data_IF_041187136597
#
_entry.id   IF_041187136597
#
_cell.length_a   1.000
_cell.length_b   1.000
_cell.length_c   1.000
_cell.angle_alpha   90.00
_cell.angle_beta   90.00
_cell.angle_gamma   90.00
#
_symmetry.space_group_name_H-M   'P 1'
#
loop_
_entity.id
_entity.type
_entity.pdbx_description
1 polymer ?
#
# COMPACT_ATOMS: atom_id res chain seq x y z
N UNK A 1 17.05 23.79 20.98
CA UNK A 1 17.49 22.34 20.62
C UNK A 1 16.77 21.66 19.51
N UNK A 2 17.30 21.69 18.11
CA UNK A 2 16.44 21.56 16.94
C UNK A 2 16.50 20.22 16.39
N UNK A 3 15.08 19.87 16.37
CA UNK A 3 13.88 19.01 15.94
C UNK A 3 14.20 18.20 14.73
N UNK A 4 15.82 17.86 14.32
CA UNK A 4 15.46 17.77 13.10
C UNK A 4 14.73 16.10 13.15
N UNK A 5 13.14 16.25 12.09
CA UNK A 5 12.86 14.88 11.64
C UNK A 5 14.05 13.61 11.23
N UNK A 6 13.72 12.97 12.18
CA UNK A 6 15.07 11.98 11.59
C UNK A 6 14.10 11.08 10.36
N UNK A 7 15.20 10.31 9.96
CA UNK A 7 14.69 10.13 8.73
C UNK A 7 13.96 8.69 9.14
N UNK A 8 12.98 8.50 8.10
CA UNK A 8 12.03 7.54 8.23
C UNK A 8 13.09 6.03 8.41
N UNK A 9 13.66 6.02 9.23
CA UNK A 9 14.69 4.57 9.43
C UNK A 9 13.81 3.20 9.68
N UNK A 10 13.38 2.69 9.17
CA UNK A 10 12.40 1.51 8.73
C UNK A 10 12.87 0.31 10.25
N UNK A 11 14.21 0.68 10.42
CA UNK A 11 15.23 -0.20 12.01
C UNK A 11 14.52 0.29 13.39
N UNK A 12 13.95 1.42 13.92
CA UNK A 12 13.73 1.57 14.77
C UNK A 12 11.93 1.64 15.05
N UNK A 13 11.15 0.80 13.91
CA UNK A 13 10.18 0.90 13.80
C UNK A 13 9.48 0.58 15.08
N UNK A 14 8.93 0.65 16.07
CA UNK A 14 8.03 -0.05 16.93
C UNK A 14 7.19 -1.19 16.35
N UNK A 15 6.64 -2.19 17.24
CA UNK A 15 5.50 -3.06 17.06
C UNK A 15 4.00 -2.19 16.70
N UNK A 16 4.13 -1.23 17.83
CA UNK A 16 2.88 -0.33 17.06
C UNK A 16 2.78 0.21 15.74
N UNK A 17 3.81 0.67 15.26
CA UNK A 17 3.62 1.33 14.04
C UNK A 17 3.54 0.52 12.96
N UNK A 18 4.37 -0.50 12.92
CA UNK A 18 4.18 -1.33 12.43
C UNK A 18 2.90 -1.78 12.09
N UNK A 19 2.12 -1.89 12.90
CA UNK A 19 0.84 -2.28 13.12
C UNK A 19 0.16 -1.30 12.42
N UNK A 20 0.12 -0.03 12.74
CA UNK A 20 -0.29 1.17 12.23
C UNK A 20 -0.51 1.00 10.69
N UNK A 21 0.82 0.73 10.46
CA UNK A 21 1.35 0.86 8.77
C UNK A 21 0.42 -0.44 8.47
N UNK A 22 0.70 -1.67 8.55
CA UNK A 22 -0.30 -2.46 8.44
C UNK A 22 -1.60 -1.94 8.13
N UNK A 23 -2.22 -1.51 8.82
CA UNK A 23 -4.00 -1.23 9.23
C UNK A 23 -4.32 -0.50 7.90
N UNK A 24 -3.49 0.91 7.66
CA UNK A 24 -3.25 2.14 6.82
C UNK A 24 -2.80 1.27 5.28
N UNK A 25 -2.29 0.16 5.30
CA UNK A 25 -1.68 -0.38 3.77
C UNK A 25 -3.03 -1.17 3.16
N UNK A 26 -3.93 -1.90 4.43
CA UNK A 26 -5.22 -2.53 4.27
C UNK A 26 -6.11 -1.64 3.41
N UNK A 27 -6.27 -0.63 4.42
CA UNK A 27 -7.03 0.68 4.12
C UNK A 27 -7.37 1.34 2.45
N UNK A 28 -5.59 1.46 2.46
CA UNK A 28 -5.50 1.64 0.85
C UNK A 28 -5.45 0.57 -0.16
N UNK A 29 -5.06 -0.50 0.10
CA UNK A 29 -5.88 -1.46 -0.34
C UNK A 29 -7.01 -1.40 -0.83
N UNK A 30 -7.97 -1.44 0.31
CA UNK A 30 -9.33 -1.65 -0.06
C UNK A 30 -9.84 -0.43 -0.99
N UNK A 31 -9.28 0.51 -1.22
CA UNK A 31 -9.76 1.94 -1.88
C UNK A 31 -9.31 1.75 -3.05
N UNK A 32 -7.78 1.15 -3.47
CA UNK A 32 -7.41 0.91 -4.91
C UNK A 32 -7.83 -0.02 -5.45
N UNK A 33 -8.64 -1.15 -4.51
CA UNK A 33 -9.05 -2.23 -5.73
C UNK A 33 -10.62 -1.57 -5.61
N UNK A 34 -11.42 -0.96 -4.75
CA UNK A 34 -12.42 -0.36 -4.94
C UNK A 34 -12.28 0.60 -6.47
N UNK A 35 -11.43 0.74 -6.35
CA UNK A 35 -11.27 2.77 -8.00
C UNK A 35 -11.14 1.20 -8.98
N UNK A 36 -10.69 0.55 -8.87
CA UNK A 36 -9.81 -0.16 -10.08
C UNK A 36 -11.07 -1.30 -10.59
N UNK A 37 -12.18 -1.38 -9.98
CA UNK A 37 -13.33 -2.06 -10.03
C UNK A 37 -14.11 -1.23 -10.85
N UNK A 38 -14.14 0.09 -10.38
CA UNK A 38 -14.97 1.32 -11.14
C UNK A 38 -14.11 1.27 -12.57
N UNK A 39 -12.80 1.71 -12.45
CA UNK A 39 -12.38 1.37 -13.62
C UNK A 39 -12.50 0.97 -14.92
N UNK A 40 -12.50 -0.35 -13.76
CA UNK A 40 -12.97 -1.37 -15.32
C UNK A 40 -14.50 -1.50 -16.04
N UNK A 41 -15.28 -1.24 -15.26
CA UNK A 41 -16.31 -0.87 -15.32
C UNK A 41 -16.53 -0.05 -16.01
N UNK A 42 -16.07 1.32 -16.02
CA UNK A 42 -16.22 2.38 -16.92
C UNK A 42 -15.43 2.41 -18.55
N UNK A 43 -14.06 1.39 -18.42
CA UNK A 43 -13.59 0.93 -19.94
C UNK A 43 -14.64 0.15 -20.54
N UNK A 44 -15.34 -1.34 -19.69
CA UNK A 44 -16.30 -1.93 -20.45
C UNK A 44 -17.29 -1.13 -20.96
N UNK A 45 -17.86 -0.32 -20.51
CA UNK A 45 -18.82 0.92 -21.04
C UNK A 45 -18.19 1.92 -22.23
N UNK A 46 -17.09 2.48 -22.45
CA UNK A 46 -16.65 3.06 -22.85
C UNK A 46 -15.37 2.59 -23.55
N UNK A 47 -14.90 1.89 -24.15
CA UNK A 47 -14.13 1.11 -24.44
C UNK A 47 -12.75 2.13 -24.47
N UNK A 48 -12.55 3.11 -23.68
CA UNK A 48 -11.33 3.91 -24.22
C UNK A 48 -9.91 3.66 -23.44
N UNK A 49 -9.13 3.99 -24.49
CA UNK A 49 -7.60 3.70 -24.04
C UNK A 49 -7.55 4.11 -22.67
N UNK A 50 -7.65 5.47 -22.32
CA UNK A 50 -7.54 5.75 -20.51
C UNK A 50 -7.91 5.14 -19.90
N UNK A 51 -9.05 4.75 -20.16
CA UNK A 51 -9.03 3.11 -18.55
C UNK A 51 -8.54 2.21 -18.21
N UNK A 52 -8.15 1.68 -19.81
CA UNK A 52 -7.15 0.65 -20.15
C UNK A 52 -5.86 0.65 -19.14
N UNK A 53 -5.34 1.70 -19.51
CA UNK A 53 -4.47 2.45 -19.11
C UNK A 53 -4.04 2.71 -17.71
N UNK A 54 -5.28 3.35 -16.73
CA UNK A 54 -5.55 3.46 -15.63
C UNK A 54 -5.46 2.05 -14.44
N UNK A 55 -6.43 1.12 -15.38
CA UNK A 55 -6.44 -0.44 -14.98
C UNK A 55 -4.82 -1.12 -14.68
N UNK A 56 -4.44 -0.67 -15.75
CA UNK A 56 -3.15 -1.42 -15.38
C UNK A 56 -2.04 -0.53 -14.41
N UNK A 57 -1.61 0.98 -14.56
CA UNK A 57 -0.96 1.46 -13.82
C UNK A 57 -1.63 0.68 -11.88
N UNK A 58 -3.02 0.97 -11.94
CA UNK A 58 -3.36 0.38 -10.89
C UNK A 58 -3.21 -1.05 -9.91
N UNK A 59 -3.47 -2.19 -11.07
CA UNK A 59 -2.39 -3.32 -10.87
C UNK A 59 -0.91 -3.34 -10.70
N UNK A 60 -0.63 -2.56 -11.16
CA UNK A 60 1.11 -2.14 -10.72
C UNK A 60 1.41 -1.49 -9.36
N UNK A 61 0.36 -0.25 -8.87
CA UNK A 61 0.27 0.13 -7.71
C UNK A 61 0.06 -1.13 -7.15
N UNK A 62 -1.20 -1.89 -6.65
CA UNK A 62 -1.83 -3.19 -6.21
C UNK A 62 -0.16 -3.71 -5.78
N UNK A 63 0.51 -4.35 -6.91
CA UNK A 63 1.40 -5.11 -6.56
C UNK A 63 2.51 -4.18 -5.75
N UNK A 64 2.88 -3.14 -5.40
CA UNK A 64 3.70 -2.73 -4.71
C UNK A 64 3.54 -2.60 -3.08
N UNK A 65 1.74 -2.53 -3.51
CA UNK A 65 1.34 -2.41 -1.95
C UNK A 65 1.16 -3.30 -0.85
N UNK A 66 1.03 -4.53 -1.84
CA UNK A 66 1.33 -5.87 -1.26
C UNK A 66 2.81 -6.75 -1.15
N UNK A 67 3.61 -5.70 -2.14
CA UNK A 67 4.78 -5.70 -1.59
C UNK A 67 5.78 -5.68 -0.58
N UNK A 68 5.58 -4.45 -0.09
CA UNK A 68 5.43 -3.73 0.93
C UNK A 68 5.14 -4.12 2.13
N UNK A 69 3.50 -4.94 2.41
CA UNK A 69 3.00 -5.44 3.22
C UNK A 69 3.40 -6.89 3.79
N UNK A 70 4.49 -7.04 2.63
CA UNK A 70 5.09 -8.92 2.75
C UNK A 70 6.30 -8.14 4.09
N UNK A 71 6.98 -7.38 3.62
CA UNK A 71 7.89 -6.47 4.40
C UNK A 71 7.42 -5.99 5.22
N UNK A 72 6.67 -5.60 5.37
CA UNK A 72 5.93 -4.69 6.95
C UNK A 72 5.50 -6.48 8.07
N UNK A 73 5.27 -7.20 7.63
CA UNK A 73 4.67 -8.31 8.27
C UNK A 73 5.81 -9.27 8.97
N UNK A 74 7.12 -9.41 8.03
CA UNK A 74 8.15 -10.00 8.39
C UNK A 74 8.72 -9.08 9.25
N UNK A 75 8.94 -7.45 8.97
CA UNK A 75 9.26 -7.25 10.64
C UNK A 75 8.26 -7.01 11.94
N UNK A 76 7.29 -7.28 11.64
CA UNK A 76 5.96 -7.43 12.20
C UNK A 76 6.45 -8.74 13.22
N UNK A 77 6.96 -9.71 12.31
CA UNK A 77 7.93 -11.24 13.44
C UNK A 77 8.68 -11.40 13.84
N UNK A 78 10.03 -10.40 13.10
CA UNK A 78 10.65 -9.91 13.93
C UNK A 78 10.94 -9.62 14.86
N UNK A 79 10.26 -8.11 15.18
CA UNK A 79 9.76 -7.48 16.61
C UNK A 79 8.86 -8.34 17.46
N UNK A 80 8.00 -9.34 17.07
CA UNK A 80 7.30 -9.93 17.98
C UNK A 80 8.24 -11.55 18.49
N UNK A 81 9.68 -12.20 17.76
CA UNK A 81 10.14 -12.80 18.54
C UNK A 81 11.28 -12.02 19.43
N UNK A 82 11.32 -11.30 19.09
CA UNK A 82 12.78 -10.27 20.37
C UNK A 82 12.43 -10.19 21.39
#
# INVERSE_FOLDING_TARGET
MNKQKTRFVLAEATLAEVNKQLKLNMLVTVIVVFVLFMNIIKFMAEKTFFYAALAVIMILLLFFIQKARRILMLRKQELTYK
#
